data_IF_661400572346
#
_entry.id   IF_661400572346
#
_cell.length_a   1.000
_cell.length_b   1.000
_cell.length_c   1.000
_cell.angle_alpha   90.00
_cell.angle_beta   90.00
_cell.angle_gamma   90.00
#
_symmetry.space_group_name_H-M   'P 1'
#
loop_
_entity.id
_entity.type
_entity.pdbx_description
1 polymer ?
#
# COMPACT_ATOMS: atom_id res chain seq x y z
N UNK A 1 -23.43 15.46 -18.78
CA UNK A 1 -23.30 14.19 -16.78
C UNK A 1 -22.64 12.90 -17.78
N UNK A 2 -21.79 12.62 -16.94
CA UNK A 2 -21.50 11.08 -17.31
C UNK A 2 -21.68 10.55 -16.84
N UNK A 3 -22.68 9.15 -18.07
CA UNK A 3 -23.23 8.13 -17.12
C UNK A 3 -21.72 7.32 -16.41
N UNK A 4 -21.77 7.04 -15.00
CA UNK A 4 -21.05 6.13 -15.12
C UNK A 4 -21.44 4.57 -15.32
N UNK A 5 -20.79 3.67 -16.41
CA UNK A 5 -21.39 2.31 -16.30
C UNK A 5 -21.19 1.60 -15.38
N UNK A 6 -21.42 -0.22 -15.83
CA UNK A 6 -20.44 -0.92 -14.69
C UNK A 6 -19.52 -0.98 -14.54
N UNK A 7 -18.82 -0.96 -15.85
CA UNK A 7 -17.07 -0.96 -15.55
C UNK A 7 -16.82 0.29 -14.95
N UNK A 8 -16.71 1.63 -14.99
CA UNK A 8 -16.59 2.57 -14.33
C UNK A 8 -16.63 2.28 -12.72
N UNK A 9 -17.60 1.51 -12.09
CA UNK A 9 -18.04 1.37 -10.76
C UNK A 9 -17.01 -0.12 -10.44
N UNK A 10 -16.87 -0.67 -11.40
CA UNK A 10 -16.35 -1.93 -11.05
C UNK A 10 -14.35 -1.86 -11.45
N UNK A 11 -14.29 -0.95 -11.93
CA UNK A 11 -12.78 -0.56 -11.72
C UNK A 11 -12.58 0.54 -10.66
N UNK A 12 -13.40 1.24 -9.48
CA UNK A 12 -13.06 2.20 -9.08
C UNK A 12 -13.07 1.69 -7.75
N UNK A 13 -14.59 0.13 -7.62
CA UNK A 13 -14.23 -0.49 -6.45
C UNK A 13 -13.45 -1.38 -6.48
N UNK A 14 -12.09 -1.56 -7.66
CA UNK A 14 -11.25 -2.88 -7.51
C UNK A 14 -10.49 -1.55 -7.51
N UNK A 15 -9.98 -0.70 -7.76
CA UNK A 15 -9.05 0.64 -6.96
C UNK A 15 -8.94 0.74 -5.48
N UNK A 16 -10.08 1.17 -5.40
CA UNK A 16 -10.20 1.28 -3.69
C UNK A 16 -9.66 0.32 -2.89
N UNK A 17 -10.28 -0.90 -3.12
CA UNK A 17 -10.37 -1.99 -2.34
C UNK A 17 -8.68 -2.25 -2.57
N UNK A 18 -8.01 -2.99 -3.66
CA UNK A 18 -6.95 -2.95 -3.67
C UNK A 18 -6.09 -1.81 -3.05
N UNK A 19 -6.11 -0.72 -3.76
CA UNK A 19 -4.87 0.35 -2.75
C UNK A 19 -5.30 0.45 -1.58
N UNK A 20 -6.32 0.50 -1.28
CA UNK A 20 -6.84 1.07 0.23
C UNK A 20 -6.06 -0.31 1.07
N UNK A 21 -6.27 -1.56 0.68
CA UNK A 21 -5.23 -2.62 1.65
C UNK A 21 -3.88 -2.28 1.42
N UNK A 22 -3.26 -2.15 0.44
CA UNK A 22 -2.07 -1.49 0.36
C UNK A 22 -1.46 -0.32 1.16
N UNK A 23 -2.52 0.53 1.05
CA UNK A 23 -2.18 2.13 1.87
C UNK A 23 -2.37 1.59 3.23
N UNK A 24 -3.27 0.71 3.88
CA UNK A 24 -3.43 0.40 5.02
C UNK A 24 -1.90 -0.38 5.54
N UNK A 25 -1.42 -1.45 4.55
CA UNK A 25 -0.60 -2.64 4.73
C UNK A 25 0.67 -1.69 4.83
N UNK A 26 1.00 -0.56 4.00
CA UNK A 26 2.33 0.37 3.89
C UNK A 26 2.27 1.61 5.35
N UNK A 27 1.22 1.78 5.54
CA UNK A 27 0.88 2.14 7.16
C UNK A 27 1.32 1.87 8.06
N UNK A 28 0.89 0.15 8.07
CA UNK A 28 1.31 -0.88 9.43
C UNK A 28 3.13 -1.16 9.55
N UNK A 29 3.55 -0.59 8.05
CA UNK A 29 4.96 -0.88 7.78
C UNK A 29 5.79 0.30 8.63
N UNK A 30 5.45 1.35 8.25
CA UNK A 30 5.97 3.07 8.21
C UNK A 30 5.71 3.63 9.47
N UNK A 31 4.43 3.52 9.87
CA UNK A 31 3.84 4.22 11.22
C UNK A 31 3.15 3.29 12.03
N UNK A 32 3.33 1.98 12.44
CA UNK A 32 2.55 0.99 13.39
C UNK A 32 1.34 0.82 13.54
N UNK A 33 0.11 1.50 12.42
CA UNK A 33 -1.07 1.78 12.25
C UNK A 33 -1.70 0.28 12.32
N UNK A 34 -2.79 0.84 12.34
CA UNK A 34 -4.02 -0.35 12.31
C UNK A 34 -3.62 -1.78 13.08
N UNK A 35 -2.73 -1.62 14.02
CA UNK A 35 -1.85 -3.18 15.04
C UNK A 35 -0.66 -3.42 14.42
N UNK A 36 0.07 -2.67 13.20
CA UNK A 36 1.39 -2.99 12.94
C UNK A 36 2.57 -2.64 13.48
N UNK A 37 3.43 -3.50 12.86
CA UNK A 37 4.79 -3.08 14.18
C UNK A 37 5.80 -2.16 13.99
N UNK A 38 5.31 -1.02 12.74
CA UNK A 38 5.91 -0.16 12.62
C UNK A 38 7.57 -1.19 11.48
N UNK A 39 8.53 0.88 11.59
CA UNK A 39 9.44 0.12 10.77
C UNK A 39 10.53 -0.73 11.69
N UNK A 40 10.45 -0.76 13.29
CA UNK A 40 11.53 -1.68 13.71
C UNK A 40 11.26 -2.67 13.44
N UNK A 41 10.27 -3.31 13.88
CA UNK A 41 9.56 -4.74 13.77
C UNK A 41 9.25 -5.27 12.65
N UNK A 42 8.58 -4.50 11.89
CA UNK A 42 9.14 -4.90 10.22
C UNK A 42 10.49 -4.67 9.53
N UNK A 43 11.57 -4.12 10.33
CA UNK A 43 12.65 -4.36 9.38
C UNK A 43 13.48 -5.26 10.26
N UNK A 44 13.22 -5.80 11.43
CA UNK A 44 13.26 -6.93 12.42
C UNK A 44 13.36 -8.33 11.46
N UNK A 45 11.84 -8.18 11.08
CA UNK A 45 11.09 -9.45 9.86
C UNK A 45 12.14 -9.48 8.98
N UNK A 46 11.93 -8.49 8.19
CA UNK A 46 13.41 -8.12 6.66
C UNK A 46 14.58 -8.42 6.67
N UNK A 47 14.86 -8.48 8.21
CA UNK A 47 16.63 -9.19 8.34
C UNK A 47 16.46 -10.99 8.49
N UNK A 48 15.39 -11.43 9.09
CA UNK A 48 15.30 -12.50 9.73
C UNK A 48 14.60 -13.41 8.78
N UNK A 49 14.15 -13.14 7.12
CA UNK A 49 13.88 -13.14 5.98
C UNK A 49 15.24 -13.09 4.97
N UNK A 50 16.50 -12.32 5.40
CA UNK A 50 17.92 -12.19 4.59
C UNK A 50 17.63 -10.98 3.52
N UNK A 51 16.43 -10.10 3.96
CA UNK A 51 17.14 -8.56 3.80
C UNK A 51 17.74 -8.07 4.53
N UNK A 52 18.71 -7.28 4.32
CA UNK A 52 19.72 -6.80 4.90
C UNK A 52 20.47 -5.34 4.24
N UNK A 53 20.43 -3.96 4.39
CA UNK A 53 19.84 -3.80 6.41
C UNK A 53 18.37 -4.07 6.29
N UNK A 54 17.53 -4.12 7.11
CA UNK A 54 16.09 -4.30 7.06
C UNK A 54 15.28 -3.44 7.34
N UNK A 55 15.54 -2.25 7.92
CA UNK A 55 15.53 -1.34 8.35
C UNK A 55 15.02 -0.17 6.58
N UNK A 56 16.09 -0.48 5.78
CA UNK A 56 15.74 0.35 4.68
C UNK A 56 15.06 -0.81 3.78
N UNK A 57 15.08 -2.13 3.89
CA UNK A 57 13.91 -2.96 3.14
C UNK A 57 12.42 -2.70 3.50
N UNK A 58 12.51 -2.53 4.97
CA UNK A 58 11.20 -2.54 5.46
C UNK A 58 10.61 -0.43 4.73
N UNK A 59 11.66 0.46 5.15
CA UNK A 59 10.96 1.40 4.55
C UNK A 59 10.35 1.61 3.26
N UNK A 60 11.32 0.88 2.16
CA UNK A 60 11.51 0.87 0.79
C UNK A 60 9.97 0.20 0.93
N UNK A 61 9.48 -0.88 1.76
CA UNK A 61 7.99 -1.53 1.07
C UNK A 61 7.22 -0.83 1.77
N UNK A 62 7.38 -0.49 2.74
CA UNK A 62 6.25 0.54 3.67
C UNK A 62 5.86 2.02 2.71
N UNK A 63 7.14 2.35 2.46
CA UNK A 63 6.64 3.27 1.12
C UNK A 63 6.47 3.50 -0.23
N UNK A 64 6.64 1.71 -0.95
CA UNK A 64 6.05 1.68 -1.85
C UNK A 64 4.62 1.35 -1.74
N UNK A 65 4.03 0.28 -0.90
CA UNK A 65 2.65 0.04 -0.32
C UNK A 65 1.82 0.95 -0.16
N UNK A 66 2.46 2.01 0.39
CA UNK A 66 1.38 3.02 1.04
C UNK A 66 1.39 4.21 -0.01
N UNK A 67 2.07 4.59 -0.65
CA UNK A 67 2.45 5.15 -1.98
C UNK A 67 2.02 4.82 -3.26
N UNK A 68 2.15 3.48 -3.44
CA UNK A 68 1.32 3.03 -4.39
C UNK A 68 0.10 2.35 -4.51
N UNK A 69 -0.28 2.13 -2.91
CA UNK A 69 -1.79 1.64 -2.95
C UNK A 69 -2.72 3.44 -2.92
N UNK A 70 -2.11 4.36 -2.15
CA UNK A 70 -2.85 5.71 -2.54
C UNK A 70 -2.90 6.26 -3.87
N UNK A 71 -2.16 6.03 -5.08
CA UNK A 71 -2.06 6.28 -5.97
C UNK A 71 -3.06 5.32 -7.26
N UNK A 72 -2.99 4.47 -6.61
CA UNK A 72 -3.99 3.11 -7.45
C UNK A 72 -5.12 3.80 -7.04
N UNK A 73 -5.52 3.88 -5.68
CA UNK A 73 -6.78 3.94 -4.89
C UNK A 73 -7.51 5.19 -5.31
N UNK A 74 -6.85 6.42 -6.15
CA UNK A 74 -7.12 7.39 -6.62
C UNK A 74 -6.79 7.00 -7.98
N UNK A 75 -6.74 6.41 -8.65
CA UNK A 75 -6.42 6.45 -9.93
C UNK A 75 -5.57 7.19 -10.99
N UNK A 76 -4.30 7.34 -9.94
CA UNK A 76 -3.58 8.48 -10.58
C UNK A 76 -2.40 8.03 -11.44
N UNK A 77 -2.00 6.58 -11.28
CA UNK A 77 -0.89 5.55 -11.65
C UNK A 77 -1.42 4.64 -12.88
N UNK A 78 -2.97 4.49 -13.03
CA UNK A 78 -3.66 3.63 -13.56
C UNK A 78 -5.27 4.59 -14.14
N UNK A 79 -5.03 5.19 -14.78
CA UNK A 79 -6.13 6.00 -15.64
C UNK A 79 -6.99 5.25 -16.81
N UNK A 80 -8.31 5.42 -16.57
CA UNK A 80 -9.35 4.46 -17.71
C UNK A 80 -8.95 5.17 -19.19
#
# INVERSE_FOLDING_TARGET
MSCYDRRDLGLLLLRLGTGGVLAAHGAQKLFGWFGGHGLEGTGQFMESVGYTPGRASATAAGLAEAGGGTLLALGLATPA
#
